data_IF_139251677013
#
_entry.id   IF_139251677013
#
_cell.length_a   1.000
_cell.length_b   1.000
_cell.length_c   1.000
_cell.angle_alpha   90.00
_cell.angle_beta   90.00
_cell.angle_gamma   90.00
#
_symmetry.space_group_name_H-M   'P 1'
#
loop_
_entity.id
_entity.type
_entity.pdbx_description
1 polymer ?
#
# COMPACT_ATOMS: atom_id res chain seq x y z
N UNK A 1 7.70 -4.73 -25.35
CA UNK A 1 7.41 -3.45 -24.78
C UNK A 1 7.52 -3.47 -23.25
N UNK A 2 8.89 -2.62 -22.51
CA UNK A 2 7.90 -2.50 -21.16
C UNK A 2 8.07 -1.06 -21.06
N UNK A 3 6.86 -0.63 -20.89
CA UNK A 3 6.14 1.03 -20.27
C UNK A 3 7.09 1.21 -19.29
N UNK A 4 8.26 2.12 -19.40
CA UNK A 4 9.15 2.70 -17.63
C UNK A 4 8.00 3.19 -17.66
N UNK A 5 7.14 3.19 -16.95
CA UNK A 5 6.38 4.02 -16.40
C UNK A 5 7.43 5.53 -15.73
N UNK A 6 7.69 6.35 -16.24
CA UNK A 6 7.69 7.62 -15.68
C UNK A 6 7.14 7.94 -14.27
N UNK A 7 7.41 7.33 -13.10
CA UNK A 7 6.71 8.07 -11.19
C UNK A 7 7.03 9.57 -11.24
N UNK A 8 7.95 10.09 -12.17
CA UNK A 8 8.86 11.38 -11.96
C UNK A 8 7.63 12.67 -12.27
N UNK A 9 6.24 11.97 -13.14
CA UNK A 9 5.31 12.95 -13.38
C UNK A 9 4.29 13.22 -12.47
N UNK A 10 4.16 11.88 -11.87
CA UNK A 10 3.25 11.68 -10.89
C UNK A 10 3.02 12.59 -9.38
N UNK A 11 4.42 13.19 -9.35
CA UNK A 11 4.57 13.45 -7.83
C UNK A 11 5.74 14.72 -7.89
N UNK A 12 5.13 15.61 -7.39
CA UNK A 12 5.98 16.70 -7.01
C UNK A 12 7.21 16.98 -6.19
N UNK A 13 7.09 16.49 -5.31
CA UNK A 13 7.81 15.84 -3.68
C UNK A 13 7.77 14.93 -2.98
N UNK A 14 8.28 14.34 -2.52
CA UNK A 14 8.59 13.25 -1.38
C UNK A 14 8.65 13.70 0.05
N UNK A 15 8.00 13.07 0.84
CA UNK A 15 8.07 13.26 2.65
C UNK A 15 8.53 11.57 2.49
N UNK A 16 9.17 11.66 3.50
CA UNK A 16 9.81 10.46 4.29
C UNK A 16 9.76 10.90 5.72
N UNK A 17 8.49 10.03 6.55
CA UNK A 17 8.49 10.08 8.12
C UNK A 17 9.62 9.54 8.46
N UNK A 18 10.74 9.98 9.56
CA UNK A 18 11.69 9.71 9.81
C UNK A 18 11.74 8.20 10.69
N UNK A 19 10.87 8.12 11.23
CA UNK A 19 10.14 7.02 11.98
C UNK A 19 10.67 5.63 10.99
N UNK A 20 10.33 5.57 9.67
CA UNK A 20 10.50 4.78 8.85
C UNK A 20 11.92 4.14 8.85
N UNK A 21 12.72 4.98 9.16
CA UNK A 21 14.40 5.25 9.08
C UNK A 21 14.83 4.12 10.56
N UNK A 22 14.34 4.06 11.29
CA UNK A 22 14.50 3.11 12.44
C UNK A 22 15.04 2.13 12.17
N UNK A 23 14.67 1.35 11.10
CA UNK A 23 14.65 -0.21 10.93
C UNK A 23 15.33 -0.59 9.46
N UNK A 24 16.64 -0.89 9.11
CA UNK A 24 17.21 -1.01 8.85
C UNK A 24 16.68 -1.59 6.92
N UNK A 25 15.82 -2.57 6.84
CA UNK A 25 15.34 -3.28 6.08
C UNK A 25 14.03 -2.21 5.31
N UNK A 26 13.58 -1.42 6.53
CA UNK A 26 13.00 -0.19 5.77
C UNK A 26 13.43 0.92 5.03
N UNK A 27 14.35 0.99 5.28
CA UNK A 27 15.37 2.15 4.96
C UNK A 27 15.62 1.68 3.46
N UNK A 28 16.00 0.58 3.47
CA UNK A 28 16.55 -0.38 2.35
C UNK A 28 15.77 0.03 1.23
N UNK A 29 14.33 -0.27 2.25
CA UNK A 29 13.39 -0.32 0.70
C UNK A 29 12.84 1.20 0.44
N UNK A 30 12.84 1.90 1.14
CA UNK A 30 12.49 3.22 1.30
C UNK A 30 13.97 4.03 -0.18
N UNK A 31 15.07 3.78 0.14
CA UNK A 31 16.15 4.01 -0.78
C UNK A 31 15.98 3.49 -2.14
N UNK A 32 15.46 2.34 -2.15
CA UNK A 32 15.17 1.18 -3.20
C UNK A 32 14.18 2.13 -3.98
N UNK A 33 12.94 2.29 -3.58
CA UNK A 33 11.92 3.20 -3.92
C UNK A 33 12.21 4.36 -4.77
N UNK A 34 12.95 5.17 -3.83
CA UNK A 34 13.54 6.48 -4.17
C UNK A 34 14.69 6.28 -5.71
N UNK A 35 14.97 5.54 -6.02
CA UNK A 35 15.82 5.09 -7.18
C UNK A 35 14.61 5.20 -8.96
N UNK A 36 13.60 4.97 -8.28
CA UNK A 36 12.64 5.42 -9.25
C UNK A 36 12.01 6.46 -9.22
N UNK A 37 12.43 7.28 -8.38
CA UNK A 37 11.97 9.04 -8.12
C UNK A 37 12.79 10.22 -9.01
N UNK A 38 13.85 10.23 -9.74
CA UNK A 38 14.96 10.87 -9.88
C UNK A 38 14.26 11.96 -9.71
N UNK A 39 15.01 13.13 -9.56
CA UNK A 39 14.92 14.17 -9.66
C UNK A 39 13.73 14.94 -9.14
N UNK A 40 13.03 14.22 -7.89
CA UNK A 40 11.67 14.63 -6.79
C UNK A 40 12.48 15.25 -5.83
N UNK A 41 12.54 16.43 -5.35
CA UNK A 41 12.68 16.57 -3.98
C UNK A 41 12.12 15.70 -3.07
N UNK A 42 13.50 15.27 -2.06
CA UNK A 42 12.47 14.29 -0.89
C UNK A 42 13.18 15.02 0.58
N UNK A 43 12.01 15.03 1.35
CA UNK A 43 12.21 15.96 2.61
C UNK A 43 12.03 14.73 3.90
N UNK A 44 13.06 15.29 4.77
CA UNK A 44 12.65 13.56 5.59
C UNK A 44 12.04 14.59 6.75
N UNK A 45 10.50 14.40 7.56
CA UNK A 45 9.99 15.02 9.09
C UNK A 45 9.81 13.99 9.32
N UNK A 46 9.95 14.70 11.05
CA UNK A 46 9.02 14.16 12.36
C UNK A 46 7.99 13.23 12.39
N UNK A 47 6.95 13.88 11.68
CA UNK A 47 5.85 13.70 11.65
C UNK A 47 4.83 14.80 9.99
N UNK A 48 3.37 13.86 10.01
CA UNK A 48 3.03 14.54 8.49
C UNK A 48 2.54 16.14 9.20
N UNK A 49 2.18 16.36 9.97
CA UNK A 49 1.81 17.35 10.09
C UNK A 49 3.07 18.85 10.17
N UNK A 50 4.06 18.38 9.56
CA UNK A 50 5.10 19.43 9.28
C UNK A 50 5.50 19.50 7.79
N UNK A 51 4.01 18.93 7.04
CA UNK A 51 4.21 19.29 5.65
C UNK A 51 3.44 20.66 5.81
N UNK A 52 3.84 21.25 4.54
CA UNK A 52 3.14 23.19 4.36
C UNK A 52 1.84 22.59 3.77
N UNK A 53 1.07 23.24 3.77
CA UNK A 53 -0.49 23.32 3.70
C UNK A 53 -0.64 23.37 2.06
N UNK A 54 0.32 24.18 1.78
CA UNK A 54 0.33 24.39 0.20
C UNK A 54 0.09 22.55 -0.78
N UNK A 55 1.47 21.76 0.34
CA UNK A 55 1.49 20.63 -0.43
C UNK A 55 0.99 19.72 0.27
N UNK A 56 -0.46 19.72 0.87
CA UNK A 56 -1.00 19.01 1.40
C UNK A 56 -2.23 18.49 -0.47
N UNK A 57 -1.62 17.65 -1.20
CA UNK A 57 -2.13 17.90 -2.56
C UNK A 57 -1.48 16.28 -3.00
N UNK A 58 -2.37 15.75 -4.02
CA UNK A 58 -2.30 14.50 -5.09
C UNK A 58 -1.09 14.62 -5.37
N UNK A 59 -0.90 15.92 -5.56
CA UNK A 59 1.38 15.54 -6.28
C UNK A 59 1.91 15.51 -5.14
N UNK A 60 1.83 15.32 -3.89
CA UNK A 60 2.84 14.70 -2.85
C UNK A 60 2.80 13.65 -2.24
N UNK A 61 3.88 12.65 -2.40
CA UNK A 61 4.38 11.37 -1.73
C UNK A 61 4.16 11.47 -0.14
N UNK A 62 3.67 10.81 0.64
CA UNK A 62 4.12 10.55 1.84
C UNK A 62 4.15 8.99 2.52
N UNK A 63 6.09 8.84 2.29
CA UNK A 63 6.07 7.59 2.83
C UNK A 63 6.46 7.57 4.78
N UNK A 64 5.31 6.76 5.27
CA UNK A 64 4.90 6.37 6.65
C UNK A 64 4.67 5.62 7.28
N UNK A 65 5.19 5.27 8.38
CA UNK A 65 4.34 4.42 9.35
C UNK A 65 2.63 4.35 9.11
N UNK A 66 2.07 2.96 9.15
CA UNK A 66 0.97 2.50 9.72
C UNK A 66 0.55 2.11 11.44
N UNK A 67 0.36 3.11 12.35
CA UNK A 67 0.45 2.49 13.72
C UNK A 67 -0.95 1.78 14.74
N UNK A 68 -0.81 0.41 13.71
CA UNK A 68 -2.04 -0.52 13.80
C UNK A 68 -3.03 -0.62 13.25
N UNK A 69 -3.93 0.30 12.21
CA UNK A 69 -4.71 0.49 11.47
C UNK A 69 -4.18 -0.17 10.00
N UNK A 70 -3.35 -0.98 9.70
CA UNK A 70 -3.27 -1.51 8.60
C UNK A 70 -3.98 -2.64 8.28
N UNK A 71 -4.64 -3.99 8.69
CA UNK A 71 -4.93 -4.65 9.02
C UNK A 71 -6.46 -4.54 9.77
N UNK A 72 -7.41 -4.32 9.45
CA UNK A 72 -8.44 -4.06 9.71
C UNK A 72 -10.24 -4.95 9.06
N UNK A 73 -11.21 -5.03 9.75
CA UNK A 73 -12.37 -5.80 8.79
C UNK A 73 -12.48 -4.27 8.28
N UNK A 74 -13.18 -5.01 6.69
CA UNK A 74 -14.12 -3.80 5.59
C UNK A 74 -14.86 -2.97 6.42
N UNK A 75 -15.27 -1.60 6.39
CA UNK A 75 -16.24 -1.12 7.19
C UNK A 75 -17.39 -1.74 6.79
N UNK A 76 -17.62 -2.58 6.02
CA UNK A 76 -18.96 -2.72 5.59
C UNK A 76 -20.17 -1.56 4.51
N UNK A 77 -21.15 -1.94 4.06
CA UNK A 77 -22.39 -1.15 3.68
C UNK A 77 -23.67 -1.79 4.75
N UNK A 78 -24.03 -0.35 5.21
CA UNK A 78 -25.47 -0.44 5.68
C UNK A 78 -26.44 -1.23 5.06
N UNK A 79 -27.27 -1.84 5.72
CA UNK A 79 -28.04 -2.93 4.99
C UNK A 79 -27.59 -4.27 3.96
N UNK A 80 -26.36 -4.36 4.49
CA UNK A 80 -25.70 -5.65 3.40
C UNK A 80 -25.53 -6.84 4.80
N UNK A 81 -25.46 -7.82 4.33
CA UNK A 81 -24.89 -8.90 4.63
C UNK A 81 -23.06 -8.87 4.79
N UNK A 82 -22.49 -8.78 6.08
CA UNK A 82 -21.25 -9.02 6.12
C UNK A 82 -20.37 -9.80 5.48
N UNK A 83 -19.35 -9.80 4.40
CA UNK A 83 -18.58 -10.65 4.16
C UNK A 83 -17.27 -11.32 5.02
N UNK A 84 -17.17 -10.12 6.00
CA UNK A 84 -15.75 -10.44 6.58
C UNK A 84 -14.38 -10.12 5.95
N UNK A 85 -14.48 -9.31 5.17
CA UNK A 85 -13.20 -8.88 4.25
C UNK A 85 -12.51 -8.16 5.23
N UNK A 86 -10.89 -8.66 5.27
CA UNK A 86 -9.93 -7.86 5.89
C UNK A 86 -9.47 -6.42 4.51
N UNK A 87 -9.05 -5.22 5.09
CA UNK A 87 -8.69 -4.74 4.29
C UNK A 87 -7.23 -4.08 4.80
N UNK A 88 -6.16 -4.34 3.81
CA UNK A 88 -4.82 -4.01 4.16
C UNK A 88 -4.56 -2.43 3.62
N UNK A 89 -4.57 -1.93 5.05
CA UNK A 89 -4.36 -0.02 4.34
C UNK A 89 -2.64 0.40 4.22
N UNK A 90 -2.35 0.14 3.04
CA UNK A 90 -0.83 0.14 2.19
C UNK A 90 -0.83 1.30 1.63
N UNK A 91 -1.84 1.88 0.90
CA UNK A 91 -1.89 2.93 0.05
C UNK A 91 -3.04 3.61 0.21
N UNK A 92 -3.03 4.83 0.30
CA UNK A 92 -3.60 5.99 0.33
C UNK A 92 -3.76 6.88 -1.02
N UNK A 93 -4.81 6.80 -1.50
CA UNK A 93 -4.87 7.77 -2.59
C UNK A 93 -5.11 7.30 -3.48
N UNK A 94 -4.79 7.70 -4.86
CA UNK A 94 -4.38 7.63 -6.53
C UNK A 94 -4.14 8.52 -7.20
N UNK A 95 -2.90 8.27 -7.86
CA UNK A 95 -3.14 9.93 -9.14
C UNK A 95 -3.18 9.21 -10.80
N UNK A 96 -4.36 8.35 -10.78
CA UNK A 96 -5.08 7.70 -12.49
C UNK A 96 -6.11 8.92 -12.15
N UNK A 97 -6.26 10.06 -11.84
CA UNK A 97 -7.70 10.90 -12.25
C UNK A 97 -9.09 10.40 -12.40
N UNK A 98 -9.45 8.91 -11.97
CA UNK A 98 -10.87 8.66 -12.54
C UNK A 98 -11.71 9.81 -12.16
N UNK A 99 -12.40 10.16 -13.37
CA UNK A 99 -13.85 10.93 -12.99
C UNK A 99 -14.80 10.71 -11.78
N UNK A 100 -15.05 9.61 -11.46
CA UNK A 100 -15.91 8.83 -11.26
C UNK A 100 -14.95 8.28 -9.79
N UNK A 101 -14.07 9.12 -8.87
CA UNK A 101 -13.38 8.34 -7.96
C UNK A 101 -13.95 9.14 -6.92
N UNK A 102 -14.88 8.52 -6.13
CA UNK A 102 -15.39 8.77 -4.58
C UNK A 102 -14.36 9.13 -3.80
N UNK A 103 -13.05 8.36 -3.87
CA UNK A 103 -11.93 8.65 -2.98
C UNK A 103 -11.40 9.49 -3.11
N UNK A 104 -11.24 10.64 -3.89
CA UNK A 104 -11.11 11.99 -4.24
C UNK A 104 -11.91 12.99 -2.94
N UNK A 105 -13.40 12.70 -2.73
CA UNK A 105 -14.07 13.16 -1.54
C UNK A 105 -13.35 12.87 -0.43
N UNK A 106 -13.76 11.82 -0.18
CA UNK A 106 -13.11 10.67 0.86
C UNK A 106 -11.90 11.18 1.45
N UNK A 107 -11.05 11.48 1.27
CA UNK A 107 -9.41 11.30 1.06
C UNK A 107 -9.43 13.23 1.31
N UNK A 108 -10.71 14.16 1.00
CA UNK A 108 -10.49 15.40 0.48
C UNK A 108 -8.89 16.19 0.17
N UNK A 109 -8.53 15.30 -1.17
CA UNK A 109 -7.12 15.70 -1.60
C UNK A 109 -6.16 15.54 -1.19
N UNK A 110 -6.13 14.76 0.15
CA UNK A 110 -4.69 15.04 0.72
C UNK A 110 -3.17 14.16 -0.20
N UNK A 111 -2.33 14.46 0.50
CA UNK A 111 -1.47 13.63 -0.16
C UNK A 111 -1.41 11.98 -0.11
N UNK A 112 -0.57 11.54 -1.33
CA UNK A 112 -0.43 9.91 -1.68
C UNK A 112 0.29 9.59 -0.41
N UNK A 113 -0.25 8.09 0.37
CA UNK A 113 0.77 7.97 1.01
C UNK A 113 1.06 6.76 0.67
N UNK A 114 2.44 5.80 1.29
CA UNK A 114 2.76 4.32 1.69
C UNK A 114 3.01 3.98 2.84
N UNK A 115 2.29 2.89 3.58
CA UNK A 115 2.90 2.66 4.83
C UNK A 115 3.55 1.35 4.85
N UNK A 116 4.94 1.56 5.13
CA UNK A 116 6.04 0.54 4.64
C UNK A 116 6.18 -0.42 6.19
N UNK A 117 5.74 -0.52 7.43
CA UNK A 117 5.85 -1.27 8.20
C UNK A 117 4.60 -2.42 8.09
N UNK A 118 4.25 -3.16 6.78
CA UNK A 118 3.59 -4.61 6.89
C UNK A 118 3.91 -5.66 7.40
N UNK A 119 4.65 -5.40 8.00
CA UNK A 119 5.41 -7.25 9.30
C UNK A 119 4.44 -7.47 10.06
N UNK A 120 4.24 -6.15 11.00
CA UNK A 120 2.81 -6.38 11.55
C UNK A 120 1.62 -6.77 11.58
N UNK A 121 0.91 -6.44 10.16
CA UNK A 121 0.03 -7.15 9.40
C UNK A 121 0.26 -8.45 8.80
N UNK A 122 1.13 -8.79 7.99
CA UNK A 122 1.95 -10.00 8.00
C UNK A 122 1.34 -10.93 9.28
N UNK A 123 2.13 -10.66 10.31
CA UNK A 123 1.90 -11.29 11.78
C UNK A 123 0.92 -11.41 12.05
N UNK A 124 -0.33 -10.40 12.24
CA UNK A 124 -1.34 -10.50 12.24
C UNK A 124 -2.32 -11.59 11.99
N UNK A 125 -2.52 -11.63 10.57
CA UNK A 125 -3.22 -12.34 9.50
C UNK A 125 -2.98 -13.80 9.34
N UNK A 126 -1.38 -13.99 9.67
CA UNK A 126 -1.06 -15.34 9.86
C UNK A 126 -1.11 -16.29 11.28
N UNK A 127 -1.17 -15.37 12.21
CA UNK A 127 -1.88 -15.92 13.45
C UNK A 127 -2.96 -16.08 13.86
N UNK A 128 -3.80 -15.30 13.12
CA UNK A 128 -5.15 -15.67 13.13
C UNK A 128 -5.56 -17.10 12.04
N UNK A 129 -4.63 -17.39 10.99
CA UNK A 129 -5.27 -18.24 10.28
C UNK A 129 -4.46 -19.14 10.93
N UNK A 130 -3.44 -19.03 11.69
CA UNK A 130 -3.20 -20.34 12.07
C UNK A 130 -3.79 -20.79 13.51
N UNK A 131 -4.74 -20.09 14.01
CA UNK A 131 -5.62 -19.95 15.22
C UNK A 131 -7.00 -20.68 14.94
N UNK A 132 -7.14 -20.42 13.76
CA UNK A 132 -8.77 -20.94 13.13
C UNK A 132 -8.37 -21.57 11.47
N UNK A 133 -7.67 -22.63 11.82
CA UNK A 133 -7.40 -22.95 10.35
C UNK A 133 -8.54 -23.75 9.45
N UNK A 134 -9.79 -23.68 10.46
CA UNK A 134 -11.20 -24.26 9.45
C UNK A 134 -11.89 -22.70 8.92
N UNK A 135 -11.20 -21.60 9.29
CA UNK A 135 -11.82 -20.36 9.11
C UNK A 135 -11.05 -20.18 7.52
N UNK A 136 -11.88 -19.52 6.57
CA UNK A 136 -11.25 -18.75 5.47
C UNK A 136 -10.95 -17.47 5.42
N UNK A 137 -9.77 -16.78 5.67
CA UNK A 137 -9.35 -14.95 5.45
C UNK A 137 -9.42 -14.67 4.43
N UNK A 138 -10.00 -13.57 4.02
CA UNK A 138 -10.10 -12.75 3.09
C UNK A 138 -9.52 -11.74 3.46
N UNK A 139 -8.58 -11.25 2.64
CA UNK A 139 -7.36 -10.33 2.83
C UNK A 139 -7.51 -9.48 1.65
N UNK A 140 -7.18 -7.85 1.24
CA UNK A 140 -6.29 -7.40 0.12
C UNK A 140 -6.27 -6.13 0.61
N UNK A 141 -5.49 -5.22 -0.47
CA UNK A 141 -5.46 -3.98 -0.51
C UNK A 141 -6.01 -3.40 -1.35
N UNK A 142 -6.50 -1.91 -1.39
CA UNK A 142 -7.28 -1.54 -2.60
C UNK A 142 -8.16 -0.51 -1.70
N UNK A 143 -9.06 -0.66 -0.77
CA UNK A 143 -9.92 0.28 -0.17
C UNK A 143 -9.90 1.76 -0.98
N UNK A 144 -8.87 2.22 0.00
CA UNK A 144 -8.04 4.10 -0.12
C UNK A 144 -7.59 4.26 -1.07
N UNK A 145 -6.85 3.31 -2.09
CA UNK A 145 -5.60 3.45 -2.83
C UNK A 145 -5.77 2.47 -3.91
N UNK A 146 -4.78 2.59 -4.81
CA UNK A 146 -4.42 1.59 -5.96
C UNK A 146 -3.62 0.57 -5.35
N UNK A 147 -3.79 -0.75 -5.46
CA UNK A 147 -2.96 -1.80 -4.99
C UNK A 147 -1.65 -1.63 -5.78
N UNK A 148 -1.70 -1.42 -6.72
CA UNK A 148 -0.51 -1.66 -7.83
C UNK A 148 0.32 -0.48 -8.70
N UNK A 149 -0.22 0.88 -8.39
CA UNK A 149 0.11 1.92 -8.40
C UNK A 149 1.31 2.09 -8.40
N UNK A 150 1.85 2.12 -6.78
CA UNK A 150 3.28 2.65 -6.54
C UNK A 150 3.69 1.33 -5.98
N UNK A 151 3.12 0.02 -6.38
CA UNK A 151 3.57 -1.31 -6.03
C UNK A 151 4.87 -1.55 -6.98
N UNK A 152 5.47 -1.16 -8.14
CA UNK A 152 6.83 -1.26 -9.18
C UNK A 152 7.98 -1.05 -7.82
N UNK A 153 7.50 0.33 -7.29
CA UNK A 153 8.63 1.03 -6.17
C UNK A 153 8.82 0.14 -4.90
N UNK A 154 7.97 0.26 -4.73
CA UNK A 154 8.16 -0.29 -3.18
C UNK A 154 7.62 -2.02 -2.80
N UNK A 155 7.25 -2.98 -3.79
CA UNK A 155 7.27 -4.33 -4.00
C UNK A 155 6.67 -4.64 -2.65
N UNK A 156 5.43 -4.05 -2.55
CA UNK A 156 4.94 -4.43 -1.07
C UNK A 156 3.91 -5.38 -1.56
N UNK A 157 3.40 -5.73 -2.25
CA UNK A 157 2.38 -6.88 -3.04
C UNK A 157 2.81 -8.27 -2.71
N UNK A 158 3.87 -8.17 -3.37
CA UNK A 158 5.47 -9.55 -3.16
C UNK A 158 5.35 -9.66 -2.41
N UNK A 159 5.39 -8.78 -1.12
CA UNK A 159 5.66 -9.37 0.62
C UNK A 159 4.47 -10.14 0.92
N UNK A 160 3.36 -9.75 0.78
CA UNK A 160 2.15 -10.37 1.33
C UNK A 160 1.83 -11.55 0.36
N UNK A 161 1.91 -11.27 -0.93
CA UNK A 161 1.77 -12.71 -1.60
C UNK A 161 2.59 -13.92 -1.29
N UNK A 162 4.07 -13.76 -0.84
CA UNK A 162 4.98 -14.51 -0.47
C UNK A 162 4.95 -15.48 0.87
N UNK A 163 4.63 -13.93 1.89
CA UNK A 163 4.15 -14.55 3.27
C UNK A 163 2.72 -15.17 3.82
N UNK A 164 1.76 -15.07 2.62
CA UNK A 164 0.38 -15.57 2.60
C UNK A 164 0.50 -17.30 1.91
N UNK A 165 1.53 -17.02 0.72
CA UNK A 165 1.29 -18.46 0.23
C UNK A 165 1.51 -20.17 1.05
N UNK A 166 1.99 -20.10 2.24
CA UNK A 166 1.89 -21.25 2.97
C UNK A 166 0.68 -21.18 3.38
N UNK A 167 -0.28 -20.28 3.29
CA UNK A 167 -1.56 -20.50 4.44
C UNK A 167 -2.56 -20.86 3.42
N UNK A 168 -2.80 -21.87 3.57
CA UNK A 168 -4.13 -22.81 2.35
C UNK A 168 -5.35 -21.77 3.05
N UNK A 169 -5.86 -21.42 4.20
CA UNK A 169 -6.58 -20.65 4.56
C UNK A 169 -6.93 -19.11 4.35
N UNK A 170 -5.96 -18.34 3.65
CA UNK A 170 -5.83 -17.03 3.50
C UNK A 170 -6.16 -16.58 2.08
N UNK A 171 -6.68 -16.38 1.85
CA UNK A 171 -7.17 -15.03 -0.06
C UNK A 171 -6.52 -14.29 0.55
N UNK A 172 -5.66 -13.74 -0.78
CA UNK A 172 -5.09 -12.19 -0.85
C UNK A 172 -5.89 -11.90 -2.22
N UNK A 173 -5.61 -10.35 -2.17
CA UNK A 173 -6.42 -9.94 -3.37
C UNK A 173 -5.68 -8.59 -3.60
N UNK A 174 -5.29 -8.17 -4.57
CA UNK A 174 -5.27 -6.72 -4.68
C UNK A 174 -5.84 -6.15 -5.80
N UNK A 175 -6.11 -5.27 -5.88
CA UNK A 175 -7.04 -4.61 -7.15
C UNK A 175 -6.37 -3.44 -7.65
N UNK A 176 -6.13 -3.45 -9.40
CA UNK A 176 -5.41 -2.00 -10.02
C UNK A 176 -6.75 -1.90 -11.00
N UNK A 177 -6.17 -0.16 -11.42
CA UNK A 177 -6.66 0.16 -12.92
C UNK A 177 -5.06 0.25 -13.14
N UNK A 178 -3.72 -0.11 -13.09
CA UNK A 178 -2.76 -0.26 -13.94
C UNK A 178 -2.18 -1.49 -14.59
N UNK A 179 -2.07 -1.32 -15.65
CA UNK A 179 -0.94 -2.54 -15.87
C UNK A 179 0.43 -3.06 -15.51
N UNK A 180 0.62 -2.04 -13.76
CA UNK A 180 1.82 -2.53 -13.45
C UNK A 180 1.92 -3.98 -12.65
N UNK A 181 1.87 -4.66 -13.62
CA UNK A 181 2.03 -6.50 -12.66
C UNK A 181 3.06 -7.21 -12.75
N UNK A 182 4.13 -6.90 -13.86
CA UNK A 182 5.59 -7.42 -14.48
C UNK A 182 5.86 -7.83 -13.34
N UNK A 183 6.23 -7.10 -12.18
CA UNK A 183 7.26 -7.56 -10.90
C UNK A 183 6.38 -8.70 -9.97
N UNK A 184 5.58 -8.81 -10.21
CA UNK A 184 4.72 -9.96 -9.70
C UNK A 184 4.55 -11.44 -10.45
N UNK A 185 4.95 -11.46 -11.92
CA UNK A 185 4.85 -12.32 -12.82
C UNK A 185 5.68 -13.37 -12.12
N UNK A 186 6.89 -12.61 -11.58
CA UNK A 186 7.99 -13.77 -11.42
C UNK A 186 7.98 -14.50 -10.05
N UNK A 187 6.94 -14.60 -9.44
CA UNK A 187 6.76 -15.00 -7.83
C UNK A 187 6.18 -16.61 -7.97
N UNK A 188 7.25 -17.26 -7.27
CA UNK A 188 7.35 -18.91 -7.61
C UNK A 188 5.93 -19.35 -6.87
N UNK A 189 6.13 -18.72 -5.39
CA UNK A 189 4.44 -19.46 -4.89
C UNK A 189 3.83 -18.74 -4.58
N UNK A 190 2.88 -18.68 -5.00
CA UNK A 190 1.60 -17.70 -5.04
C UNK A 190 0.42 -18.11 -4.06
N UNK A 191 0.98 -19.30 -3.96
CA UNK A 191 -0.53 -19.86 -2.86
C UNK A 191 -2.19 -19.56 -3.00
N UNK A 192 -2.86 -19.33 -2.75
CA UNK A 192 -4.20 -18.38 -2.86
C UNK A 192 -3.83 -16.87 -3.09
N UNK A 193 -3.25 -16.50 -3.05
CA UNK A 193 -2.56 -14.99 -4.01
C UNK A 193 -2.71 -14.42 -5.29
#
# INVERSE_FOLDING_TARGET
>A
MSFSVSFNDLFSRVYVVNEVLSSASRAALVRNALTGLENIPVHYIDGAEEIPREYLNQRTLVVSMDHGNMLRPCPGSRGQVCCNYLTLNVYGGCTLGCSYCIMKHYLNYQPITVAVNVEDAVKSLTALAEKHPDRIFRAGTGETGDSLLLDPLFRISRRFIEAFAPYGNIRFEVKTKTSFVDHLLGIKGKGNA
#
